data_IF_954137747003
#
_entry.id   IF_954137747003
#
_cell.length_a   1.000
_cell.length_b   1.000
_cell.length_c   1.000
_cell.angle_alpha   90.00
_cell.angle_beta   90.00
_cell.angle_gamma   90.00
#
_symmetry.space_group_name_H-M   'P 1'
#
loop_
_entity.id
_entity.type
_entity.pdbx_description
1 polymer ?
#
# COMPACT_ATOMS: atom_id res chain seq x y z
N UNK A 1 -7.56 -3.97 -37.63
CA UNK A 1 -6.96 -5.27 -37.04
C UNK A 1 -6.84 -4.94 -35.37
N UNK A 2 -7.82 -5.69 -34.81
CA UNK A 2 -7.52 -4.90 -33.00
C UNK A 2 -6.73 -5.28 -32.30
N UNK A 3 -6.17 -4.70 -31.54
CA UNK A 3 -5.09 -4.88 -31.05
C UNK A 3 -5.20 -5.95 -30.03
N UNK A 4 -4.17 -6.29 -30.01
CA UNK A 4 -4.25 -7.67 -29.09
C UNK A 4 -4.52 -7.46 -27.08
N UNK A 5 -4.98 -6.21 -27.13
CA UNK A 5 -4.94 -5.53 -25.54
C UNK A 5 -6.36 -5.43 -25.76
N UNK A 6 -7.12 -4.86 -26.53
CA UNK A 6 -8.92 -5.37 -26.74
C UNK A 6 -9.16 -6.19 -26.79
N UNK A 7 -8.33 -7.21 -27.56
CA UNK A 7 -9.29 -8.87 -27.62
C UNK A 7 -9.07 -9.69 -25.84
N UNK A 8 -7.56 -9.23 -25.46
CA UNK A 8 -7.30 -9.89 -23.73
C UNK A 8 -9.20 -8.66 -23.18
N UNK A 9 -8.71 -7.35 -23.20
CA UNK A 9 -10.20 -6.81 -22.09
C UNK A 9 -11.47 -7.51 -22.30
N UNK A 10 -11.45 -7.83 -23.93
CA UNK A 10 -12.92 -8.25 -24.00
C UNK A 10 -13.00 -10.13 -23.49
N UNK A 11 -12.06 -10.79 -23.55
CA UNK A 11 -12.16 -11.88 -22.85
C UNK A 11 -12.48 -11.86 -21.49
N UNK A 12 -11.43 -10.84 -20.74
CA UNK A 12 -11.74 -11.29 -19.55
C UNK A 12 -12.89 -10.18 -18.90
N UNK A 13 -13.50 -9.24 -19.33
CA UNK A 13 -14.87 -8.86 -19.14
C UNK A 13 -16.06 -10.32 -19.87
N UNK A 14 -15.85 -10.70 -20.48
CA UNK A 14 -17.04 -12.18 -20.05
C UNK A 14 -16.63 -13.22 -19.46
N UNK A 15 -15.45 -13.21 -18.99
CA UNK A 15 -15.19 -14.08 -17.66
C UNK A 15 -15.62 -13.37 -16.66
N UNK A 16 -15.69 -12.17 -15.86
CA UNK A 16 -15.75 -11.24 -14.90
C UNK A 16 -17.81 -11.56 -14.98
N UNK A 17 -18.14 -11.12 -16.37
CA UNK A 17 -19.84 -10.99 -16.13
C UNK A 17 -20.26 -12.68 -16.35
N UNK A 18 -19.59 -13.72 -16.11
CA UNK A 18 -19.97 -14.95 -16.06
C UNK A 18 -19.84 -15.80 -14.67
N UNK A 19 -19.42 -14.76 -13.99
CA UNK A 19 -18.21 -14.95 -12.58
C UNK A 19 -17.45 -16.11 -12.37
N UNK A 20 -16.25 -16.45 -13.74
CA UNK A 20 -15.91 -17.66 -13.95
C UNK A 20 -14.77 -17.90 -13.00
N UNK A 21 -14.89 -19.20 -12.05
CA UNK A 21 -13.64 -18.80 -11.22
C UNK A 21 -11.85 -19.42 -11.90
N UNK A 22 -11.21 -18.19 -11.43
CA UNK A 22 -9.64 -18.59 -12.33
C UNK A 22 -8.90 -18.66 -11.13
N UNK A 23 -8.28 -19.75 -11.12
CA UNK A 23 -6.78 -19.86 -10.33
C UNK A 23 -5.96 -18.75 -10.59
N UNK A 24 -5.47 -18.33 -9.62
CA UNK A 24 -4.48 -17.09 -9.33
C UNK A 24 -3.41 -17.59 -10.31
N UNK A 25 -2.77 -16.79 -11.67
CA UNK A 25 -1.63 -17.26 -12.47
C UNK A 25 -0.02 -17.40 -11.47
N UNK A 26 0.32 -18.67 -12.02
CA UNK A 26 1.87 -18.96 -11.57
C UNK A 26 2.39 -17.90 -11.64
N UNK A 27 3.95 -17.58 -10.82
CA UNK A 27 4.71 -17.03 -11.01
C UNK A 27 5.72 -17.88 -12.32
N UNK A 28 6.19 -16.76 -13.13
CA UNK A 28 6.97 -17.80 -13.98
C UNK A 28 8.18 -18.02 -13.34
N UNK A 29 8.90 -19.19 -13.66
CA UNK A 29 9.61 -20.10 -13.30
C UNK A 29 10.48 -19.96 -12.43
N UNK A 30 11.38 -18.90 -13.54
CA UNK A 30 12.80 -18.13 -12.90
C UNK A 30 12.16 -16.89 -11.81
N UNK A 31 10.91 -16.21 -12.26
CA UNK A 31 10.66 -15.46 -10.78
C UNK A 31 10.43 -16.23 -9.34
N UNK A 32 9.80 -17.42 -9.51
CA UNK A 32 9.04 -18.20 -8.60
C UNK A 32 11.12 -18.97 -7.84
N UNK A 33 11.88 -18.98 -8.70
CA UNK A 33 13.09 -19.42 -8.34
C UNK A 33 13.76 -18.23 -7.42
N UNK A 34 13.22 -17.16 -8.15
CA UNK A 34 14.79 -16.45 -7.36
C UNK A 34 13.99 -15.51 -6.50
N UNK A 35 12.26 -16.09 -5.83
CA UNK A 35 11.42 -15.41 -5.23
C UNK A 35 11.83 -15.47 -3.91
N UNK A 36 12.37 -16.25 -2.98
CA UNK A 36 12.73 -16.82 -1.63
C UNK A 36 13.83 -15.70 -1.41
N UNK A 37 14.92 -15.68 -2.54
CA UNK A 37 16.10 -14.64 -2.23
C UNK A 37 16.08 -13.56 -2.47
N UNK A 38 15.20 -12.72 -3.21
CA UNK A 38 14.62 -11.76 -3.13
C UNK A 38 13.42 -11.42 -2.04
N UNK A 39 12.23 -11.60 -1.81
CA UNK A 39 11.24 -11.76 -0.75
C UNK A 39 11.62 -11.94 0.90
N UNK A 40 12.59 -12.75 1.03
CA UNK A 40 12.91 -12.90 2.59
C UNK A 40 13.58 -12.20 3.26
N UNK A 41 14.84 -11.18 2.69
CA UNK A 41 15.26 -10.33 3.67
C UNK A 41 14.02 -9.07 3.55
N UNK A 42 13.17 -8.79 2.72
CA UNK A 42 11.82 -7.66 2.43
C UNK A 42 11.09 -8.18 3.62
N UNK A 43 10.86 -9.71 3.55
CA UNK A 43 9.47 -10.10 4.99
C UNK A 43 9.97 -9.87 6.01
N UNK A 44 11.69 -9.96 6.18
CA UNK A 44 12.11 -9.85 7.79
C UNK A 44 11.59 -8.42 8.09
N UNK A 45 12.09 -7.68 7.04
CA UNK A 45 12.44 -6.24 7.71
C UNK A 45 10.90 -5.52 7.49
N UNK A 46 9.59 -6.12 7.71
CA UNK A 46 8.36 -5.60 7.23
C UNK A 46 7.84 -5.98 8.76
N UNK A 47 8.10 -6.59 9.70
CA UNK A 47 8.05 -6.70 11.40
C UNK A 47 8.02 -5.17 11.75
N UNK A 48 9.41 -5.06 11.21
CA UNK A 48 9.92 -2.97 11.77
C UNK A 48 9.38 -2.13 11.03
N UNK A 49 8.03 -2.35 10.04
CA UNK A 49 7.95 -1.31 9.57
C UNK A 49 7.21 -0.23 10.29
N UNK A 50 6.40 -0.55 11.60
CA UNK A 50 5.36 0.43 12.31
C UNK A 50 6.52 0.95 13.15
N UNK A 51 7.75 0.97 13.71
CA UNK A 51 8.82 1.64 14.01
C UNK A 51 9.29 2.69 13.71
N UNK A 52 8.75 2.71 12.22
CA UNK A 52 8.36 4.62 11.76
C UNK A 52 7.62 5.35 11.89
N UNK A 53 6.55 5.00 12.80
CA UNK A 53 5.38 5.27 13.08
C UNK A 53 5.46 6.49 14.45
N UNK A 54 5.30 7.62 14.63
CA UNK A 54 4.91 8.67 15.60
C UNK A 54 3.59 9.40 16.09
N UNK A 55 3.94 10.01 16.98
CA UNK A 55 2.53 10.79 17.05
C UNK A 55 2.94 12.29 17.67
N UNK A 56 2.61 13.20 17.17
CA UNK A 56 2.96 14.42 17.70
C UNK A 56 2.10 15.32 18.33
N UNK A 57 2.25 16.42 18.92
CA UNK A 57 1.41 16.66 20.11
C UNK A 57 -0.30 17.41 19.61
N UNK A 58 -0.67 17.32 17.86
CA UNK A 58 -1.69 17.34 17.80
C UNK A 58 -2.81 15.89 18.07
N UNK A 59 -1.94 14.96 18.32
CA UNK A 59 -2.68 13.93 19.04
C UNK A 59 -3.73 14.48 20.06
N UNK A 60 -4.91 14.34 19.56
CA UNK A 60 -5.98 14.67 21.06
C UNK A 60 -6.83 13.03 21.45
N UNK A 61 -5.86 12.16 21.34
CA UNK A 61 -6.35 10.99 22.01
C UNK A 61 -8.01 10.13 21.45
N UNK A 62 -7.92 10.44 20.47
CA UNK A 62 -9.58 9.99 19.63
C UNK A 62 -9.53 8.21 19.77
N UNK A 63 -8.77 7.33 19.32
CA UNK A 63 -8.19 6.28 19.53
C UNK A 63 -8.82 5.62 17.73
N UNK A 64 -9.20 6.57 16.75
CA UNK A 64 -9.59 6.24 15.89
C UNK A 64 -8.48 5.14 14.79
N UNK A 65 -7.62 5.40 15.14
CA UNK A 65 -6.28 4.76 14.53
C UNK A 65 -5.78 3.41 15.23
N UNK A 66 -6.50 2.83 16.20
CA UNK A 66 -6.95 1.81 16.13
C UNK A 66 -7.98 0.76 16.30
N UNK A 67 -8.82 1.80 15.75
CA UNK A 67 -10.08 1.35 15.20
C UNK A 67 -9.87 0.83 14.28
N UNK A 68 -9.03 1.28 13.05
CA UNK A 68 -9.52 1.62 11.55
C UNK A 68 -7.96 0.55 11.40
N UNK A 69 -7.22 0.26 12.40
CA UNK A 69 -6.26 -1.15 11.75
C UNK A 69 -6.74 -2.12 11.41
N UNK A 70 -6.66 -3.03 10.01
CA UNK A 70 -7.23 -4.07 10.20
C UNK A 70 -6.51 -5.49 10.44
N UNK A 71 -5.28 -5.09 11.01
CA UNK A 71 -4.14 -6.25 11.96
C UNK A 71 -4.30 -5.88 13.26
N UNK A 72 -5.11 -5.25 14.28
CA UNK A 72 -4.69 -4.67 15.15
C UNK A 72 -3.73 -4.54 16.22
N UNK A 73 -2.87 -3.83 14.90
CA UNK A 73 -1.55 -3.63 15.22
C UNK A 73 -1.39 -2.20 16.42
N UNK A 74 -2.26 -1.49 16.64
CA UNK A 74 -2.29 -0.40 17.46
C UNK A 74 -3.22 -0.38 18.73
N UNK A 75 -2.61 0.10 19.90
CA UNK A 75 -3.57 -0.05 21.01
C UNK A 75 -3.52 1.28 21.87
N UNK A 76 -4.15 1.72 22.57
CA UNK A 76 -4.23 2.46 23.33
C UNK A 76 -3.36 2.62 24.28
N UNK A 77 -2.33 3.22 25.10
CA UNK A 77 -1.70 3.17 26.38
C UNK A 77 -1.30 4.64 27.26
N UNK A 78 -2.13 4.71 28.45
CA UNK A 78 -1.69 6.16 28.26
C UNK A 78 -2.15 7.69 27.86
N UNK A 79 -3.57 7.00 27.14
CA UNK A 79 -3.76 8.29 25.93
C UNK A 79 -3.22 7.83 24.80
N UNK A 80 -2.31 7.34 24.39
CA UNK A 80 -1.63 7.28 23.04
C UNK A 80 -1.57 6.08 22.26
N UNK A 81 -1.35 6.22 20.96
CA UNK A 81 -1.51 5.05 20.34
C UNK A 81 0.05 3.79 20.70
N UNK A 82 0.07 2.77 20.39
CA UNK A 82 1.56 2.08 20.41
C UNK A 82 1.38 0.94 19.20
N UNK A 83 2.13 1.09 18.69
CA UNK A 83 2.27 -0.20 17.63
C UNK A 83 3.18 -1.45 18.27
N UNK A 84 2.36 -2.14 17.81
CA UNK A 84 2.72 -3.73 18.50
C UNK A 84 3.39 -4.84 17.31
N UNK A 85 4.07 -4.10 16.34
CA UNK A 85 5.00 -5.23 15.28
C UNK A 85 4.44 -5.89 14.66
N UNK A 86 2.77 -5.72 14.00
CA UNK A 86 2.28 -6.77 13.10
C UNK A 86 1.56 -5.63 12.14
N UNK A 87 2.28 -4.87 11.86
CA UNK A 87 1.90 -3.51 10.67
C UNK A 87 2.06 -4.36 9.03
N UNK A 88 1.63 -4.16 8.06
CA UNK A 88 1.63 -4.47 6.38
C UNK A 88 1.56 -3.32 5.97
N UNK A 89 1.57 -1.87 6.52
CA UNK A 89 1.96 -0.75 6.16
C UNK A 89 1.09 0.00 4.83
N UNK A 90 -0.27 -0.34 5.51
CA UNK A 90 -1.79 0.20 4.67
C UNK A 90 -1.36 1.91 4.82
N UNK A 91 -1.02 2.43 6.00
CA UNK A 91 -1.18 3.85 5.91
C UNK A 91 -2.25 4.13 6.57
N UNK A 92 -3.46 3.65 6.90
CA UNK A 92 -4.98 3.81 7.37
C UNK A 92 -4.64 4.70 8.04
N UNK A 93 -3.63 3.99 9.76
CA UNK A 93 -4.30 5.45 10.52
C UNK A 93 -3.18 6.50 10.37
N UNK A 94 -2.22 7.11 9.48
CA UNK A 94 -1.99 8.21 8.89
C UNK A 94 -3.34 8.90 7.97
N UNK A 95 -3.60 8.11 7.36
CA UNK A 95 -4.75 8.68 6.21
C UNK A 95 -6.29 9.12 7.10
N UNK A 96 -6.35 8.59 8.23
CA UNK A 96 -7.69 8.79 9.03
C UNK A 96 -7.64 9.40 9.80
N UNK A 97 -6.08 9.70 10.39
CA UNK A 97 -6.33 10.97 11.72
C UNK A 97 -6.56 12.22 11.60
N UNK A 98 -7.72 12.46 11.86
CA UNK A 98 -8.72 13.74 11.97
C UNK A 98 -7.56 14.95 12.13
N UNK A 99 -6.91 15.16 13.31
CA UNK A 99 -5.37 15.92 13.54
C UNK A 99 -4.40 16.08 12.57
N UNK A 100 -4.26 14.99 11.75
CA UNK A 100 -3.15 14.45 11.12
C UNK A 100 -1.66 14.43 11.88
N UNK A 101 -2.24 14.41 13.27
CA UNK A 101 -0.88 13.75 14.49
C UNK A 101 -0.11 12.58 14.22
N UNK A 102 -0.63 11.46 13.46
CA UNK A 102 0.35 10.28 12.61
C UNK A 102 1.58 10.63 11.68
N UNK A 103 2.65 10.64 12.18
CA UNK A 103 3.49 10.72 11.15
C UNK A 103 4.28 9.55 10.64
N UNK A 104 5.05 9.34 9.82
CA UNK A 104 5.63 8.06 9.65
C UNK A 104 7.59 8.97 9.31
N UNK A 105 8.42 7.79 9.51
CA UNK A 105 9.92 8.16 9.23
C UNK A 105 10.16 6.76 8.68
N UNK A 106 10.96 6.37 7.69
CA UNK A 106 11.78 5.35 7.26
C UNK A 106 12.23 4.58 8.46
N UNK A 107 12.07 3.15 8.44
CA UNK A 107 13.13 2.83 9.44
C UNK A 107 14.38 2.38 9.33
N UNK A 108 15.55 2.29 10.41
CA UNK A 108 16.67 1.97 10.04
C UNK A 108 17.01 0.52 9.71
N UNK A 109 15.75 -0.60 10.00
CA UNK A 109 15.88 -1.67 9.16
C UNK A 109 15.72 -1.79 7.88
N UNK A 110 15.30 -0.55 7.29
CA UNK A 110 14.77 -0.11 5.91
C UNK A 110 16.09 0.17 5.27
N UNK A 111 16.23 1.19 5.51
CA UNK A 111 17.85 1.89 5.46
C UNK A 111 18.75 1.01 5.11
N UNK A 112 19.12 0.07 6.06
CA UNK A 112 20.18 -0.92 6.10
C UNK A 112 20.36 -1.91 4.74
N UNK A 113 18.54 -2.25 4.43
CA UNK A 113 18.50 -3.23 3.53
C UNK A 113 19.33 -2.87 2.33
N UNK A 114 19.49 -1.33 1.74
CA UNK A 114 19.99 -0.99 0.68
C UNK A 114 20.26 -1.74 -0.88
N UNK A 115 19.32 -2.43 -0.82
CA UNK A 115 19.67 -3.86 -1.95
C UNK A 115 18.55 -2.66 -3.29
N UNK A 116 19.82 -2.76 -4.44
CA UNK A 116 19.05 -2.45 -5.56
C UNK A 116 17.83 -2.46 -6.15
N UNK A 117 16.90 -3.60 -5.33
CA UNK A 117 15.15 -3.26 -5.38
C UNK A 117 14.67 -1.95 -4.63
N UNK A 118 15.26 -2.02 -3.16
CA UNK A 118 14.91 -1.06 -2.48
C UNK A 118 15.63 0.38 -2.97
N UNK A 119 16.24 0.21 -3.51
CA UNK A 119 16.87 1.73 -4.34
C UNK A 119 15.74 2.12 -5.50
N UNK A 120 15.21 0.82 -6.32
CA UNK A 120 14.79 0.92 -6.97
C UNK A 120 12.80 1.20 -7.08
N UNK A 121 12.53 0.41 -6.29
CA UNK A 121 11.37 0.39 -5.95
C UNK A 121 10.90 1.93 -5.08
N UNK A 122 11.61 3.24 -4.75
CA UNK A 122 11.80 4.38 -4.71
C UNK A 122 10.51 4.21 -3.25
N UNK A 123 11.47 3.00 -2.32
CA UNK A 123 11.36 3.41 -1.18
C UNK A 123 11.31 4.54 -0.71
N UNK A 124 10.38 4.74 0.78
CA UNK A 124 9.44 6.02 0.88
C UNK A 124 10.14 7.39 1.37
N UNK A 125 11.78 7.52 1.12
CA UNK A 125 12.49 9.25 1.26
C UNK A 125 11.96 10.16 0.28
N UNK A 126 11.29 9.29 -0.82
CA UNK A 126 10.83 10.47 -2.25
C UNK A 126 9.44 10.89 -2.16
N UNK A 127 8.49 9.80 -1.55
CA UNK A 127 7.36 9.39 -1.25
C UNK A 127 6.52 10.51 -0.27
N UNK A 128 6.35 11.67 -1.20
CA UNK A 128 5.08 12.78 -0.33
C UNK A 128 3.98 12.03 0.35
N UNK A 129 3.45 12.22 1.37
CA UNK A 129 2.43 11.29 2.02
C UNK A 129 1.00 12.37 0.90
N UNK A 130 0.88 10.91 0.71
CA UNK A 130 -0.10 10.97 -0.25
C UNK A 130 -1.39 12.07 0.07
N UNK A 131 -1.88 12.73 -0.19
CA UNK A 131 -2.67 13.67 0.44
C UNK A 131 -3.39 13.91 -0.74
N UNK A 132 -4.60 13.46 -0.78
CA UNK A 132 -5.76 13.83 -1.43
C UNK A 132 -7.33 13.37 -0.76
N UNK A 133 -7.56 14.15 0.46
CA UNK A 133 -8.97 13.62 1.06
C UNK A 133 -9.84 13.90 0.21
N UNK A 134 -9.86 15.13 -1.09
CA UNK A 134 -11.02 15.48 -1.97
C UNK A 134 -10.69 14.76 -3.66
N UNK A 135 -10.38 13.64 -3.23
CA UNK A 135 -9.97 13.14 -4.16
C UNK A 135 -11.38 12.42 -5.13
N UNK A 136 -12.09 12.53 -5.58
CA UNK A 136 -13.82 12.11 -5.75
C UNK A 136 -12.69 10.56 -6.83
N UNK A 137 -14.05 9.42 -6.74
CA UNK A 137 -13.72 8.49 -7.54
C UNK A 137 -13.62 9.30 -9.24
N UNK A 138 -14.50 9.79 -9.49
CA UNK A 138 -14.50 10.98 -10.93
C UNK A 138 -12.92 11.75 -11.25
N UNK A 139 -12.39 11.78 -10.04
CA UNK A 139 -10.92 12.65 -10.26
C UNK A 139 -9.89 11.73 -10.46
N UNK A 140 -10.03 10.21 -10.45
CA UNK A 140 -9.33 9.04 -10.53
C UNK A 140 -9.66 8.60 -12.29
N UNK A 141 -10.71 9.19 -12.60
CA UNK A 141 -11.17 8.83 -14.48
C UNK A 141 -10.90 9.77 -15.02
N UNK A 142 -10.50 11.09 -14.76
CA UNK A 142 -10.21 11.63 -15.96
C UNK A 142 -9.48 11.93 -17.10
N UNK A 143 -8.45 10.76 -16.96
CA UNK A 143 -7.79 9.86 -17.73
C UNK A 143 -8.88 9.03 -18.70
N UNK A 144 -9.87 8.65 -18.57
CA UNK A 144 -10.89 7.61 -19.09
C UNK A 144 -11.20 8.83 -20.14
N UNK A 145 -11.77 10.02 -20.02
CA UNK A 145 -12.16 11.11 -20.69
C UNK A 145 -11.29 11.70 -22.32
N UNK A 146 -10.13 11.44 -21.92
CA UNK A 146 -9.17 11.53 -22.37
C UNK A 146 -8.75 10.25 -23.79
N UNK A 147 -9.43 9.24 -23.35
CA UNK A 147 -9.19 7.62 -24.45
C UNK A 147 -10.78 8.34 -25.23
N UNK A 148 -11.68 8.10 -24.38
CA UNK A 148 -13.20 8.51 -25.15
C UNK A 148 -13.27 9.33 -26.10
N UNK A 149 -12.02 10.90 -26.42
CA UNK A 149 -12.65 12.01 -27.20
C UNK A 149 -11.61 11.32 -28.31
N UNK A 150 -10.71 10.51 -27.89
CA UNK A 150 -10.13 9.95 -29.38
C UNK A 150 -10.60 8.55 -30.62
N UNK A 151 -11.84 8.43 -29.91
CA UNK A 151 -12.51 7.38 -30.69
C UNK A 151 -13.58 8.21 -31.64
#
# INVERSE_FOLDING_TARGET
>A
MIPYMEKKIDKIGKEISEKKDRAYPPMAWLTRKLYSKLMTPYMEVEQEYDKGFYTDERCMECGICAKICPTQNITIQKKHPVWNHKCHGCMACVAYCPTKAIQFKTPEAYEKLNTAISKRLCLPEKRKRYHNPFIKATDLMIDKQHIESKR
#
